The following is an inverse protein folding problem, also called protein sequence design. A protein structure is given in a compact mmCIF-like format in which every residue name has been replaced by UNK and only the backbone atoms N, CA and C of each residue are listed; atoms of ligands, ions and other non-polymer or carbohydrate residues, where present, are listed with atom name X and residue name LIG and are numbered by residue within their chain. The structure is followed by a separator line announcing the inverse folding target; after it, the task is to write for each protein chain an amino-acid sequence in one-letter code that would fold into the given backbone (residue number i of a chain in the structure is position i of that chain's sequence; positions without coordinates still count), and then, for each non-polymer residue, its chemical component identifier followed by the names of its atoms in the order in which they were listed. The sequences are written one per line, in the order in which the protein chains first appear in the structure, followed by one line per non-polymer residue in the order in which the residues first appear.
data_IF_670948609133
#
_entry.id   IF_670948609133
#
_cell.length_a   1.000
_cell.length_b   1.000
_cell.length_c   1.000
_cell.angle_alpha   90.00
_cell.angle_beta   90.00
_cell.angle_gamma   90.00
#
_symmetry.space_group_name_H-M   'P 1'
#
loop_
_entity.id
_entity.type
_entity.pdbx_description
1 polymer ?
#
# COMPACT_ATOMS: atom_id res chain seq x y z
N UNK A 1 -21.78 -10.38 -22.12
CA UNK A 1 -20.34 -10.07 -22.51
C UNK A 1 -20.07 -8.32 -21.40
N UNK A 2 -19.50 -8.65 -20.56
CA UNK A 2 -19.35 -7.52 -19.49
C UNK A 2 -18.96 -6.19 -20.17
N UNK A 3 -19.73 -5.08 -19.72
CA UNK A 3 -19.23 -3.89 -20.84
C UNK A 3 -18.20 -3.49 -20.07
N UNK A 4 -17.28 -2.87 -20.02
CA UNK A 4 -15.95 -2.34 -19.14
C UNK A 4 -16.08 -0.82 -19.01
N UNK A 5 -16.72 -0.20 -18.11
CA UNK A 5 -17.16 1.53 -18.11
C UNK A 5 -15.74 2.15 -17.06
N UNK A 6 -15.18 2.81 -17.40
CA UNK A 6 -14.83 4.21 -16.29
C UNK A 6 -15.36 5.63 -16.75
N UNK A 7 -14.91 6.02 -15.56
CA UNK A 7 -15.09 7.43 -15.25
C UNK A 7 -14.03 8.18 -14.68
N UNK A 8 -13.58 9.20 -15.28
CA UNK A 8 -12.18 9.77 -14.85
C UNK A 8 -12.52 11.83 -14.69
N UNK A 9 -12.34 12.35 -13.67
CA UNK A 9 -12.54 13.88 -13.13
C UNK A 9 -11.24 14.09 -12.80
N UNK A 10 -10.59 15.11 -13.78
CA UNK A 10 -9.54 15.84 -13.55
C UNK A 10 -10.07 17.38 -12.89
N UNK A 11 -10.00 18.16 -11.80
CA UNK A 11 -10.46 19.36 -11.37
C UNK A 11 -8.97 19.97 -11.41
N UNK A 12 -8.87 21.11 -12.30
CA UNK A 12 -8.16 21.98 -12.14
C UNK A 12 -8.72 23.34 -12.29
N UNK A 13 -8.30 24.01 -12.95
CA UNK A 13 -9.56 25.30 -13.03
C UNK A 13 -10.63 25.11 -14.00
N UNK A 14 -10.88 23.94 -14.70
CA UNK A 14 -11.46 23.64 -14.80
C UNK A 14 -12.03 21.98 -14.43
N UNK A 15 -12.77 21.74 -14.06
CA UNK A 15 -13.38 20.14 -14.02
C UNK A 15 -13.42 19.50 -15.68
N UNK A 16 -12.73 18.92 -15.96
CA UNK A 16 -12.84 17.70 -17.48
C UNK A 16 -13.30 15.88 -16.96
N UNK A 17 -13.97 15.62 -17.43
CA UNK A 17 -14.57 14.25 -17.24
C UNK A 17 -14.11 13.05 -18.64
N UNK A 18 -13.48 12.81 -18.27
CA UNK A 18 -13.21 11.41 -19.27
C UNK A 18 -14.32 10.13 -18.69
N UNK A 19 -15.14 9.52 -19.80
CA UNK A 19 -15.90 8.51 -19.83
C UNK A 19 -14.93 7.14 -20.54
N UNK A 20 -14.39 7.43 -21.40
CA UNK A 20 -13.23 6.53 -21.94
C UNK A 20 -12.04 7.01 -21.78
N UNK A 21 -11.40 5.89 -21.36
CA UNK A 21 -9.48 5.95 -21.60
C UNK A 21 -9.28 4.81 -22.29
N UNK A 22 -7.67 4.89 -22.68
CA UNK A 22 -6.69 3.98 -23.35
C UNK A 22 -6.64 2.78 -22.33
N UNK A 23 -5.80 3.37 -21.21
CA UNK A 23 -5.51 2.32 -19.82
C UNK A 23 -5.52 3.06 -19.00
N UNK A 24 -5.71 2.43 -17.75
CA UNK A 24 -5.78 2.89 -16.59
C UNK A 24 -4.60 1.66 -15.56
N UNK A 25 -3.69 2.05 -15.11
CA UNK A 25 -2.63 1.30 -14.02
C UNK A 25 -2.91 1.91 -12.29
N UNK A 26 -3.05 1.68 -11.56
CA UNK A 26 -3.20 2.11 -9.66
C UNK A 26 -2.17 0.62 -9.56
N UNK A 27 -1.12 1.38 -8.54
CA UNK A 27 -0.26 0.41 -7.99
C UNK A 27 -0.30 0.81 -6.47
N UNK A 28 -0.62 -0.37 -5.72
CA UNK A 28 -1.24 0.03 -3.87
C UNK A 28 -0.28 -1.35 -3.66
N UNK A 29 1.04 -0.69 -3.19
CA UNK A 29 1.82 -1.52 -2.30
C UNK A 29 2.11 -1.16 -0.73
N UNK A 30 2.23 -2.38 -0.08
CA UNK A 30 2.38 -2.06 1.54
C UNK A 30 3.93 -1.29 1.75
N UNK A 31 4.94 -1.70 0.53
CA UNK A 31 6.13 -1.03 0.68
C UNK A 31 6.59 0.01 0.01
N UNK A 32 5.43 0.68 -0.16
CA UNK A 32 5.32 1.66 -1.09
C UNK A 32 4.95 3.10 -0.17
N UNK A 33 5.33 4.16 0.05
CA UNK A 33 4.48 5.17 0.62
C UNK A 33 3.26 6.03 -0.03
N UNK A 34 3.65 5.62 -1.32
CA UNK A 34 2.69 6.56 -2.21
C UNK A 34 1.42 5.39 -3.03
N UNK A 35 0.50 5.51 -3.15
CA UNK A 35 -0.21 4.95 -4.03
C UNK A 35 0.23 5.59 -5.67
N UNK A 36 0.70 5.04 -6.74
CA UNK A 36 0.52 5.56 -8.00
C UNK A 36 -0.60 4.95 -8.94
N UNK A 37 -0.89 6.33 -9.82
CA UNK A 37 -2.38 6.17 -11.21
C UNK A 37 -1.48 6.33 -12.25
N UNK A 38 -1.41 5.62 -13.11
CA UNK A 38 -1.30 5.90 -14.45
C UNK A 38 -2.51 5.65 -15.30
N UNK A 39 -2.80 6.68 -15.86
CA UNK A 39 -3.62 7.30 -16.74
C UNK A 39 -2.68 7.62 -18.24
N UNK A 40 -3.98 6.40 -19.42
CA UNK A 40 -3.50 6.75 -20.75
C UNK A 40 -4.76 6.68 -21.33
N UNK A 41 -4.69 8.50 -21.88
CA UNK A 41 -5.70 8.84 -22.37
C UNK A 41 -6.14 8.85 -23.99
N UNK A 42 -7.40 9.05 -24.53
CA UNK A 42 -7.52 8.76 -26.23
C UNK A 42 -6.36 9.19 -26.73
N UNK A 43 -5.90 8.92 -27.95
CA UNK A 43 -5.24 9.75 -29.30
C UNK A 43 -5.82 11.17 -29.54
N UNK A 44 -6.85 11.21 -29.79
CA UNK A 44 -7.34 12.37 -30.27
C UNK A 44 -8.53 12.67 -29.12
N UNK A 45 -7.97 14.01 -28.24
CA UNK A 45 -9.04 14.89 -27.58
C UNK A 45 -9.12 16.06 -28.01
N UNK A 46 -10.25 16.47 -27.90
CA UNK A 46 -10.89 17.96 -28.15
C UNK A 46 -10.87 18.97 -26.82
N UNK A 47 -9.81 19.30 -26.13
CA UNK A 47 -10.58 20.19 -25.39
C UNK A 47 -11.37 21.61 -25.61
N UNK A 48 -12.60 21.23 -24.94
CA UNK A 48 -13.23 22.38 -25.23
C UNK A 48 -12.94 23.89 -24.61
N UNK A 49 -12.80 25.26 -25.72
CA UNK A 49 -12.25 26.04 -25.24
C UNK A 49 -10.81 26.32 -24.92
N UNK A 50 -10.01 25.26 -24.88
CA UNK A 50 -8.37 25.04 -24.78
C UNK A 50 -8.03 24.90 -26.10
N UNK A 51 -6.41 25.35 -26.27
CA UNK A 51 -5.76 24.97 -27.63
C UNK A 51 -4.82 24.21 -27.20
N UNK A 52 -4.43 23.73 -26.59
CA UNK A 52 -3.62 22.81 -26.00
C UNK A 52 -4.02 21.80 -24.54
N UNK A 53 -3.77 20.79 -24.33
CA UNK A 53 -3.93 20.37 -23.27
C UNK A 53 -3.80 21.18 -21.98
N UNK A 54 -5.14 21.65 -21.22
CA UNK A 54 -4.59 22.00 -20.07
C UNK A 54 -4.58 21.60 -18.78
N UNK A 55 -4.67 20.56 -18.37
CA UNK A 55 -4.53 19.53 -17.05
C UNK A 55 -2.74 19.88 -16.77
N UNK A 56 -2.39 20.28 -15.74
CA UNK A 56 -1.34 20.61 -14.91
C UNK A 56 -0.99 19.47 -13.57
N UNK A 57 0.23 19.83 -13.16
CA UNK A 57 0.73 19.37 -12.12
C UNK A 57 -0.29 19.91 -10.52
N UNK A 58 -0.72 18.78 -9.58
CA UNK A 58 -1.47 19.47 -8.72
C UNK A 58 -3.10 19.68 -8.89
N UNK A 59 -3.51 18.99 -10.20
CA UNK A 59 -5.07 19.30 -10.75
C UNK A 59 -5.02 17.67 -9.70
N UNK A 60 -6.45 17.93 -9.00
CA UNK A 60 -6.85 16.56 -8.65
C UNK A 60 -7.57 16.13 -9.31
N UNK A 61 -7.40 14.32 -9.57
CA UNK A 61 -7.72 13.11 -9.83
C UNK A 61 -8.67 12.63 -8.93
N UNK A 62 -10.01 11.86 -9.64
CA UNK A 62 -10.32 10.67 -9.03
C UNK A 62 -11.06 9.77 -10.25
N UNK A 63 -10.94 8.95 -10.20
CA UNK A 63 -10.88 7.56 -11.55
C UNK A 63 -11.85 6.56 -10.62
N UNK A 64 -12.76 6.23 -11.32
CA UNK A 64 -14.22 5.17 -10.74
C UNK A 64 -13.83 4.13 -12.37
N UNK A 65 -13.74 2.93 -12.11
CA UNK A 65 -13.52 1.40 -12.52
C UNK A 65 -14.79 0.89 -12.35
N UNK A 66 -14.96 0.00 -13.55
CA UNK A 66 -15.92 -0.83 -13.26
C UNK A 66 -16.72 -1.45 -14.54
N UNK A 67 -17.77 -2.39 -14.47
CA UNK A 67 -18.49 -3.25 -15.48
C UNK A 67 -20.17 -2.95 -15.74
N UNK A 68 -20.55 -2.66 -16.33
CA UNK A 68 -22.30 -2.38 -16.93
C UNK A 68 -22.61 -1.27 -16.32
N UNK A 69 -22.08 -0.22 -15.70
CA UNK A 69 -22.09 1.07 -14.90
C UNK A 69 -22.20 0.83 -13.48
N UNK A 70 -21.63 -0.20 -12.92
CA UNK A 70 -21.69 -0.30 -11.87
C UNK A 70 -19.93 0.32 -11.56
N UNK A 71 -19.87 1.56 -11.57
CA UNK A 71 -18.73 1.83 -11.08
C UNK A 71 -18.07 1.84 -9.30
N UNK A 72 -16.99 1.56 -9.37
CA UNK A 72 -15.68 1.41 -8.13
C UNK A 72 -14.77 2.67 -8.00
N UNK A 73 -14.89 3.10 -6.70
CA UNK A 73 -14.01 4.30 -6.70
C UNK A 73 -12.75 4.08 -6.65
N UNK A 74 -11.65 3.72 -7.27
CA UNK A 74 -10.12 3.14 -7.41
C UNK A 74 -9.59 4.29 -6.93
N UNK A 75 -9.43 5.16 -7.50
CA UNK A 75 -8.09 6.20 -7.22
C UNK A 75 -8.53 7.44 -6.71
N UNK A 76 -8.35 8.07 -5.52
CA UNK A 76 -7.59 9.59 -5.59
C UNK A 76 -6.55 10.02 -5.54
N UNK A 77 -6.51 11.32 -6.30
CA UNK A 77 -4.71 11.63 -5.61
C UNK A 77 -4.82 13.29 -6.91
N UNK A 78 -3.62 13.22 -7.11
CA UNK A 78 -3.57 14.64 -7.84
C UNK A 78 -2.13 14.45 -9.01
N UNK A 79 -2.23 14.68 -10.29
CA UNK A 79 -1.58 15.26 -11.51
C UNK A 79 0.13 14.72 -10.78
N UNK A 80 0.79 14.63 -10.98
CA UNK A 80 1.97 14.26 -10.96
C UNK A 80 2.83 14.99 -12.17
N UNK A 81 2.80 14.73 -12.86
CA UNK A 81 3.26 14.89 -14.15
C UNK A 81 2.38 14.05 -15.36
N UNK A 82 2.48 15.19 -16.93
CA UNK A 82 1.29 14.56 -18.00
C UNK A 82 2.57 14.66 -18.95
N UNK A 83 2.32 13.78 -20.11
CA UNK A 83 3.48 12.96 -21.19
C UNK A 83 2.65 14.10 -22.33
N UNK A 84 3.59 14.99 -23.18
CA UNK A 84 3.33 15.48 -24.16
C UNK A 84 3.38 15.03 -25.15
N UNK A 85 3.53 13.43 -25.61
CA UNK A 85 3.14 12.93 -26.67
C UNK A 85 1.46 12.09 -27.07
N UNK A 86 0.73 11.85 -27.87
CA UNK A 86 -0.52 10.91 -28.54
C UNK A 86 0.13 9.53 -28.40
N UNK A 87 -0.65 8.82 -27.25
CA UNK A 87 -1.52 8.68 -26.33
C UNK A 87 -0.98 9.60 -25.09
N UNK A 88 -1.91 10.47 -24.60
CA UNK A 88 -1.39 11.02 -23.66
C UNK A 88 -1.30 10.60 -21.86
N UNK A 89 0.03 10.29 -22.11
CA UNK A 89 0.17 10.09 -20.32
C UNK A 89 -0.04 10.51 -19.16
N UNK A 90 -0.63 10.01 -18.25
CA UNK A 90 -0.57 11.30 -16.76
C UNK A 90 -0.38 9.94 -16.06
N UNK A 91 0.74 10.82 -15.12
CA UNK A 91 0.71 10.13 -13.64
C UNK A 91 0.60 10.97 -12.40
N UNK A 92 -0.01 9.74 -11.35
CA UNK A 92 -0.77 10.81 -10.98
C UNK A 92 -0.27 9.70 -9.06
N UNK A 93 -0.50 10.58 -8.52
CA UNK A 93 -0.22 9.87 -6.97
C UNK A 93 -1.43 10.47 -5.97
N UNK A 94 -1.04 9.73 -4.73
CA UNK A 94 -2.26 9.48 -3.75
C UNK A 94 -2.38 11.02 -3.30
N UNK A 95 -3.00 10.90 -1.89
CA UNK A 95 -2.44 12.28 -0.95
C UNK A 95 -1.07 12.54 0.07
N UNK A 96 -0.53 11.40 -0.90
CA UNK A 96 1.20 11.87 -0.78
C UNK A 96 2.03 12.93 -0.96
N UNK A 97 1.38 12.83 -2.09
CA UNK A 97 1.63 14.56 -3.15
C UNK A 97 1.35 15.34 -2.29
N UNK A 98 0.44 15.29 -1.48
CA UNK A 98 0.35 16.94 -0.49
C UNK A 98 1.38 16.84 0.68
N UNK A 99 1.37 15.41 1.12
CA UNK A 99 2.23 15.37 2.33
C UNK A 99 4.32 15.53 1.46
N UNK A 100 4.59 15.68 0.53
CA UNK A 100 5.58 16.14 -0.07
C UNK A 100 5.60 17.13 -0.01
N UNK A 101 4.48 18.02 0.15
CA UNK A 101 4.59 19.46 -0.36
C UNK A 101 4.48 20.51 1.41
N UNK A 102 3.89 19.38 2.01
CA UNK A 102 3.73 20.06 3.44
C UNK A 102 4.99 19.86 4.28
N UNK A 103 4.94 21.17 5.11
CA UNK A 103 6.51 21.44 5.57
C UNK A 103 6.24 20.52 7.14
N UNK A 104 7.15 19.74 7.28
CA UNK A 104 6.89 18.88 8.56
C UNK A 104 7.28 20.04 10.01
N UNK A 105 6.62 19.69 11.16
CA UNK A 105 6.68 20.30 12.46
C UNK A 105 8.38 20.35 12.66
N UNK A 106 8.99 20.64 13.13
CA UNK A 106 10.01 20.26 14.00
C UNK A 106 9.96 20.37 15.16
N UNK A 107 10.65 19.56 15.84
CA UNK A 107 10.38 19.47 17.22
C UNK A 107 11.30 18.32 17.59
N UNK A 108 11.56 18.32 19.09
CA UNK A 108 12.63 17.64 19.70
C UNK A 108 11.64 16.67 20.77
N UNK A 109 11.75 15.61 20.91
CA UNK A 109 11.02 14.87 21.72
C UNK A 109 11.51 14.04 22.69
N UNK A 110 11.36 14.01 24.43
CA UNK A 110 12.23 13.26 25.49
C UNK A 110 11.90 11.68 24.66
N UNK A 111 10.66 11.60 24.43
CA UNK A 111 9.74 10.53 24.76
C UNK A 111 8.68 10.69 23.77
N UNK A 112 8.21 9.94 22.49
CA UNK A 112 7.09 9.89 21.88
C UNK A 112 6.23 8.81 21.40
N UNK A 113 5.15 8.47 21.08
CA UNK A 113 4.72 7.44 20.27
C UNK A 113 4.48 7.96 18.71
N UNK A 114 4.34 6.90 17.63
CA UNK A 114 4.14 7.65 17.06
C UNK A 114 2.99 8.45 16.61
N UNK A 115 1.60 7.96 17.30
CA UNK A 115 0.41 8.73 17.10
C UNK A 115 0.93 9.52 17.74
N UNK A 116 1.54 10.45 18.21
CA UNK A 116 2.02 11.40 19.02
C UNK A 116 2.41 12.42 18.22
N UNK A 117 3.45 11.69 17.57
CA UNK A 117 3.90 12.59 16.60
C UNK A 117 3.53 12.68 15.59
N UNK A 118 3.10 11.61 14.40
CA UNK A 118 1.83 12.20 13.65
C UNK A 118 0.92 13.18 14.10
N UNK A 119 0.35 13.58 15.23
CA UNK A 119 -0.86 14.42 15.64
C UNK A 119 -0.08 15.60 15.57
N UNK A 120 0.89 15.94 16.23
CA UNK A 120 1.56 17.21 15.85
C UNK A 120 2.09 17.98 14.90
N UNK A 121 1.82 17.15 14.10
CA UNK A 121 2.43 17.77 12.54
C UNK A 121 0.70 17.91 11.53
N UNK A 122 -0.61 18.33 12.53
CA UNK A 122 -1.18 18.78 12.42
C UNK A 122 -2.04 18.68 11.04
N UNK A 123 -2.02 17.29 10.78
CA UNK A 123 -2.47 16.60 9.43
C UNK A 123 -3.88 17.23 9.34
N UNK A 124 -4.53 17.45 8.20
CA UNK A 124 -6.11 17.28 8.48
C UNK A 124 -6.54 16.07 7.84
N UNK A 125 -5.80 14.79 7.96
CA UNK A 125 -6.25 13.53 7.89
C UNK A 125 -6.90 12.81 8.98
N UNK A 126 -7.90 11.92 8.46
CA UNK A 126 -8.09 10.69 9.41
C UNK A 126 -7.12 9.86 9.84
N UNK A 127 -6.06 9.44 11.00
CA UNK A 127 -4.97 8.83 11.07
C UNK A 127 -5.11 7.96 12.16
N UNK A 128 -5.09 6.49 11.20
CA UNK A 128 -5.11 4.91 11.89
C UNK A 128 -3.70 4.84 12.04
N UNK A 129 -3.44 4.69 13.36
CA UNK A 129 -2.28 3.77 13.94
C UNK A 129 -2.34 2.64 14.76
N UNK A 130 -1.57 1.64 13.51
CA UNK A 130 -1.56 0.22 13.94
C UNK A 130 -0.48 -0.45 14.80
N UNK A 131 -0.90 -0.70 16.43
CA UNK A 131 -0.10 -0.92 17.35
C UNK A 131 0.52 0.24 18.00
N UNK A 132 0.50 -0.17 19.37
CA UNK A 132 1.34 0.91 20.28
C UNK A 132 2.45 0.88 19.64
N UNK A 133 3.01 1.95 18.90
CA UNK A 133 4.74 2.53 19.04
C UNK A 133 5.53 3.16 19.61
N UNK A 134 6.30 2.94 20.35
CA UNK A 134 6.82 4.20 21.09
C UNK A 134 8.15 4.36 20.16
N UNK A 135 8.58 5.65 19.91
CA UNK A 135 9.88 6.02 19.45
C UNK A 135 11.06 6.59 19.83
N UNK A 136 10.94 6.64 21.46
CA UNK A 136 11.52 7.06 22.19
C UNK A 136 11.75 8.42 21.82
N UNK A 137 13.47 9.08 22.05
CA UNK A 137 13.56 9.86 21.76
C UNK A 137 13.82 10.27 20.36
N UNK A 138 13.10 11.57 20.21
CA UNK A 138 12.86 11.73 18.95
C UNK A 138 13.24 13.33 18.55
N UNK A 139 13.51 13.64 17.05
CA UNK A 139 13.74 14.97 16.34
C UNK A 139 13.45 14.60 15.40
N UNK A 140 12.54 15.70 14.75
CA UNK A 140 12.31 16.14 13.82
C UNK A 140 12.88 17.07 13.21
N UNK A 141 14.02 16.71 12.37
CA UNK A 141 14.78 17.38 11.38
C UNK A 141 14.31 17.13 9.73
N UNK A 142 13.56 17.35 9.36
CA UNK A 142 13.17 17.04 7.69
C UNK A 142 12.24 18.04 7.14
N UNK A 143 12.61 18.23 6.06
CA UNK A 143 12.02 19.43 5.06
C UNK A 143 10.19 19.57 5.78
N UNK A 144 9.51 18.19 5.27
CA UNK A 144 8.20 17.85 4.70
C UNK A 144 7.46 16.37 5.41
N UNK A 145 6.58 16.36 5.87
CA UNK A 145 5.87 14.88 6.28
C UNK A 145 6.55 13.92 5.66
N UNK A 146 6.44 13.97 4.16
CA UNK A 146 6.82 12.35 3.76
C UNK A 146 8.31 12.11 3.88
N UNK A 147 8.95 12.81 4.26
CA UNK A 147 10.50 12.57 4.53
C UNK A 147 10.40 12.04 6.02
N UNK A 148 9.47 13.21 6.94
CA UNK A 148 9.24 11.87 8.09
C UNK A 148 8.50 10.74 8.31
N UNK A 149 7.54 10.45 7.49
CA UNK A 149 7.16 8.87 7.18
C UNK A 149 8.30 8.45 6.60
N UNK A 150 8.72 8.67 5.51
CA UNK A 150 9.85 8.12 4.86
C UNK A 150 10.60 6.86 6.36
N UNK A 151 11.80 8.32 6.85
CA UNK A 151 12.09 7.64 8.20
C UNK A 151 11.83 6.57 8.85
N UNK A 152 10.29 6.36 9.84
CA UNK A 152 9.77 6.13 10.22
C UNK A 152 9.36 5.01 9.79
N UNK A 153 9.59 4.88 7.81
CA UNK A 153 8.99 3.26 6.98
C UNK A 153 10.83 2.68 7.49
N UNK A 154 12.18 3.25 7.19
CA UNK A 154 13.05 3.13 7.56
C UNK A 154 13.22 1.96 9.03
N UNK A 155 12.51 2.03 10.07
CA UNK A 155 12.36 1.49 11.27
C UNK A 155 11.23 0.61 11.13
N UNK A 156 10.93 -0.09 10.19
CA UNK A 156 9.85 -0.69 10.08
C UNK A 156 7.94 -0.46 10.15
N UNK A 157 8.33 1.14 10.34
CA UNK A 157 6.98 1.47 10.81
C UNK A 157 6.15 1.47 9.48
N UNK A 158 5.45 1.10 8.39
CA UNK A 158 4.70 1.02 7.35
C UNK A 158 3.47 2.24 7.74
N UNK A 159 3.83 3.05 6.11
CA UNK A 159 2.75 4.28 6.17
C UNK A 159 2.33 4.18 5.06
N UNK A 160 0.73 4.50 5.14
CA UNK A 160 0.45 4.71 3.66
C UNK A 160 -1.13 5.04 3.32
N UNK A 161 -1.84 6.16 2.22
CA UNK A 161 -2.92 6.09 2.56
C UNK A 161 -4.23 5.42 2.01
N UNK A 162 -5.46 4.75 2.50
CA UNK A 162 -6.30 4.32 2.18
C UNK A 162 -7.80 5.13 1.85
N UNK A 163 -8.36 4.82 1.28
CA UNK A 163 -9.86 5.37 0.99
C UNK A 163 -10.57 4.73 1.61
N UNK A 164 -11.52 4.81 2.55
CA UNK A 164 -12.90 4.41 3.35
C UNK A 164 -13.61 5.91 3.54
N UNK A 165 -14.90 4.73 3.05
CA UNK A 165 -16.07 5.69 2.93
C UNK A 165 -15.86 7.12 1.56
N UNK A 166 -14.77 6.80 0.37
CA UNK A 166 -14.37 7.40 -0.16
C UNK A 166 -13.13 8.71 0.47
N UNK A 167 -13.01 8.67 1.73
CA UNK A 167 -12.29 9.90 1.65
C UNK A 167 -10.61 9.20 2.03
N UNK A 168 -9.99 9.84 2.26
CA UNK A 168 -8.52 9.35 2.22
C UNK A 168 -8.13 8.89 3.89
N UNK A 169 -7.66 8.16 4.19
CA UNK A 169 -7.42 7.45 5.53
C UNK A 169 -5.69 7.52 5.98
N UNK A 170 -5.10 7.88 6.13
CA UNK A 170 -3.91 7.74 6.74
C UNK A 170 -3.51 6.86 7.97
N UNK A 171 -2.99 5.36 7.01
CA UNK A 171 -2.50 4.23 8.18
C UNK A 171 -1.18 4.32 8.38
N UNK A 172 -0.65 4.00 9.67
CA UNK A 172 0.67 3.97 10.32
C UNK A 172 0.90 3.31 11.31
N UNK A 173 2.22 2.18 10.86
CA UNK A 173 2.47 1.12 12.52
C UNK A 173 2.96 -0.14 11.89
N UNK A 174 2.83 -0.91 12.27
CA UNK A 174 2.97 -2.26 12.14
C UNK A 174 1.77 -3.03 11.70
N UNK A 175 1.62 -3.29 10.71
CA UNK A 175 0.80 -3.97 10.09
C UNK A 175 0.27 -5.16 9.95
N UNK A 176 0.98 -5.94 11.23
CA UNK A 176 0.83 -7.38 10.58
C UNK A 176 -0.11 -8.24 11.65
N UNK A 177 -0.94 -7.26 12.81
CA UNK A 177 -2.24 -7.48 13.59
C UNK A 177 -3.37 -6.85 13.04
N UNK A 178 -3.80 -6.56 11.98
CA UNK A 178 -4.70 -5.83 11.11
C UNK A 178 -5.95 -7.20 11.17
N UNK A 179 -6.31 -7.41 11.62
CA UNK A 179 -7.41 -8.36 10.90
C UNK A 179 -9.09 -7.56 10.87
N UNK A 180 -9.59 -7.22 9.86
CA UNK A 180 -10.69 -6.83 9.24
C UNK A 180 -11.70 -7.97 9.18
N UNK A 181 -11.48 -8.93 9.49
CA UNK A 181 -12.31 -10.19 8.77
C UNK A 181 -12.15 -10.36 7.29
N UNK A 182 -12.46 -11.38 6.25
CA UNK A 182 -12.41 -11.60 5.25
C UNK A 182 -13.17 -11.10 4.06
N UNK A 183 -12.89 -10.48 3.43
CA UNK A 183 -13.07 -9.43 2.31
C UNK A 183 -13.98 -10.33 1.33
N UNK A 184 -13.32 -10.91 0.80
CA UNK A 184 -13.21 -11.98 -0.42
C UNK A 184 -12.46 -13.47 -0.67
N UNK A 185 -13.40 -14.53 -1.00
CA UNK A 185 -12.49 -15.60 -1.31
C UNK A 185 -12.22 -15.66 -2.88
N UNK A 186 -10.98 -16.21 -2.66
CA UNK A 186 -10.66 -16.65 -4.46
C UNK A 186 -10.17 -17.97 -4.40
N UNK A 187 -10.84 -18.56 -5.89
CA UNK A 187 -10.45 -20.02 -5.62
C UNK A 187 -10.14 -20.03 -7.49
N UNK A 188 -9.21 -21.04 -7.47
CA UNK A 188 -8.90 -21.78 -9.24
C UNK A 188 -10.43 -22.23 -9.79
N UNK A 189 -10.12 -21.84 -11.04
CA UNK A 189 -11.26 -22.03 -11.72
C UNK A 189 -12.88 -21.20 -11.69
N UNK A 190 -12.75 -20.30 -10.41
CA UNK A 190 -13.50 -19.82 -10.16
C UNK A 190 -13.07 -18.23 -10.76
N UNK A 191 -12.54 -17.98 -9.95
CA UNK A 191 -12.75 -16.51 -10.08
C UNK A 191 -10.91 -16.00 -9.90
N UNK A 192 -10.25 -17.03 -9.74
CA UNK A 192 -8.79 -16.94 -10.03
C UNK A 192 -8.36 -16.85 -11.64
N UNK A 193 -7.58 -16.27 -12.38
CA UNK A 193 -7.84 -15.84 -13.84
C UNK A 193 -6.60 -16.61 -14.38
N UNK A 194 -5.17 -16.36 -13.32
CA UNK A 194 -3.90 -17.28 -13.48
C UNK A 194 -3.25 -17.08 -12.01
N UNK A 195 -3.03 -18.15 -11.83
CA UNK A 195 -2.30 -18.48 -10.43
C UNK A 195 -0.93 -18.73 -10.75
N UNK A 196 -0.25 -18.97 -11.87
CA UNK A 196 1.11 -19.19 -12.09
C UNK A 196 2.27 -18.59 -11.66
N UNK A 197 2.10 -17.54 -10.65
CA UNK A 197 3.17 -17.26 -9.54
C UNK A 197 2.53 -17.65 -8.34
N UNK A 198 1.71 -18.42 -7.88
CA UNK A 198 1.35 -18.88 -6.66
C UNK A 198 2.47 -19.87 -6.27
N UNK A 199 2.96 -19.83 -5.22
CA UNK A 199 3.89 -21.29 -4.72
C UNK A 199 3.32 -21.91 -3.69
N UNK A 200 3.41 -23.28 -3.12
CA UNK A 200 3.30 -23.53 -2.14
C UNK A 200 4.35 -23.24 -1.33
N UNK A 201 4.37 -22.77 0.23
CA UNK A 201 5.61 -22.64 0.95
C UNK A 201 5.59 -23.78 1.91
N UNK A 202 6.38 -24.15 2.60
CA UNK A 202 6.73 -25.69 3.59
C UNK A 202 7.49 -24.44 4.45
N UNK A 203 7.03 -24.32 5.79
CA UNK A 203 8.12 -24.06 6.69
C UNK A 203 9.45 -24.45 6.89
N UNK A 204 9.40 -26.19 6.91
CA UNK A 204 10.72 -26.56 7.06
C UNK A 204 11.52 -26.14 5.68
N UNK A 205 10.95 -25.74 4.50
CA UNK A 205 12.23 -25.06 3.13
C UNK A 205 12.48 -23.62 3.64
N UNK A 206 12.05 -23.01 4.21
CA UNK A 206 11.91 -21.75 4.45
C UNK A 206 13.26 -21.43 5.55
N UNK A 207 14.55 -21.16 4.91
CA UNK A 207 15.39 -20.93 6.08
C UNK A 207 15.58 -19.05 6.03
N UNK A 208 15.52 -18.82 7.23
CA UNK A 208 15.70 -17.39 7.31
C UNK A 208 16.68 -16.66 8.77
N UNK A 209 17.50 -16.17 8.57
CA UNK A 209 18.02 -15.40 10.28
C UNK A 209 17.29 -13.82 10.04
N UNK A 210 16.84 -13.78 11.26
CA UNK A 210 16.24 -12.81 11.66
C UNK A 210 17.14 -11.77 12.30
N UNK A 211 17.89 -11.06 12.01
CA UNK A 211 18.29 -9.75 12.64
C UNK A 211 17.45 -8.31 13.23
N UNK A 212 17.33 -8.58 14.39
CA UNK A 212 16.28 -7.78 15.17
C UNK A 212 16.91 -6.80 15.71
N UNK A 213 17.20 -5.61 15.45
CA UNK A 213 17.53 -4.09 16.22
C UNK A 213 16.27 -3.12 16.85
N UNK A 214 16.69 -3.47 18.14
CA UNK A 214 16.04 -2.77 19.35
C UNK A 214 16.64 -1.49 19.16
N UNK A 215 15.77 0.03 19.06
CA UNK A 215 15.88 1.15 18.79
C UNK A 215 15.78 1.33 20.48
N UNK A 216 16.59 2.17 21.31
CA UNK A 216 16.14 2.02 22.62
C UNK A 216 15.58 3.68 22.76
N UNK A 217 14.73 3.93 24.26
CA UNK A 217 14.26 5.58 24.10
C UNK A 217 14.92 7.07 23.64
N UNK A 218 16.76 6.59 24.24
CA UNK A 218 17.89 7.45 23.87
C UNK A 218 17.99 7.68 22.45
N UNK A 219 18.08 6.60 21.92
CA UNK A 219 18.07 7.06 20.35
C UNK A 219 19.75 6.70 19.40
N UNK A 220 20.21 6.65 20.12
CA UNK A 220 22.18 6.31 20.92
C UNK A 220 21.89 5.07 21.17
N UNK A 221 21.52 3.66 21.63
CA UNK A 221 21.97 2.58 21.73
C UNK A 221 21.02 1.23 21.17
N UNK A 222 21.47 0.60 20.77
CA UNK A 222 20.50 -0.37 19.66
C UNK A 222 21.05 -1.51 20.66
N UNK A 223 20.04 -2.66 20.98
CA UNK A 223 20.18 -3.62 21.03
C UNK A 223 20.16 -4.68 19.65
N UNK A 224 20.40 -5.76 19.64
CA UNK A 224 20.79 -6.27 18.25
C UNK A 224 20.85 -7.75 19.00
N UNK A 225 19.73 -8.23 18.28
CA UNK A 225 19.61 -10.04 18.55
C UNK A 225 19.38 -10.81 16.90
N UNK A 226 19.92 -11.59 17.27
CA UNK A 226 19.93 -12.05 15.79
C UNK A 226 18.77 -14.33 16.04
N UNK A 227 18.18 -14.31 15.80
CA UNK A 227 17.32 -15.49 15.81
C UNK A 227 17.37 -16.47 13.94
N UNK A 228 16.89 -17.23 14.24
CA UNK A 228 16.42 -18.38 13.20
C UNK A 228 17.78 -19.27 12.70
N UNK A 229 17.61 -19.24 11.26
CA UNK A 229 18.59 -20.09 10.50
C UNK A 229 20.03 -19.25 10.18
N UNK A 230 21.19 -20.44 10.69
CA UNK A 230 22.57 -19.42 10.52
C UNK A 230 22.74 -19.27 8.82
N UNK A 231 22.24 -20.57 8.18
CA UNK A 231 22.56 -20.50 6.41
C UNK A 231 21.26 -19.77 5.84
N UNK A 232 20.29 -18.93 6.93
CA UNK A 232 19.19 -18.44 6.32
C UNK A 232 19.47 -17.00 5.37
N UNK A 233 18.16 -16.55 4.69
CA UNK A 233 18.08 -15.20 4.00
C UNK A 233 18.41 -14.40 5.46
N UNK A 234 18.36 -13.28 5.27
CA UNK A 234 19.02 -12.47 5.91
C UNK A 234 18.60 -11.12 6.15
N UNK A 235 17.31 -10.99 7.13
CA UNK A 235 16.41 -10.28 7.21
C UNK A 235 16.45 -8.96 8.23
N UNK A 236 16.35 -8.11 7.89
CA UNK A 236 16.49 -7.08 9.36
C UNK A 236 15.35 -6.16 9.92
N UNK A 237 14.73 -6.40 10.88
CA UNK A 237 13.96 -5.93 11.76
C UNK A 237 13.40 -5.16 12.86
N UNK A 238 12.80 -4.13 12.85
CA UNK A 238 13.47 -2.93 13.95
C UNK A 238 11.80 -2.91 14.97
N UNK A 239 12.12 -2.89 16.57
CA UNK A 239 11.36 -2.51 17.58
C UNK A 239 11.72 -1.52 18.36
N UNK A 240 10.88 -0.88 19.16
CA UNK A 240 11.29 0.26 20.08
C UNK A 240 11.23 -0.31 21.48
N UNK A 241 12.53 0.12 22.21
CA UNK A 241 12.37 -0.08 23.68
C UNK A 241 12.48 -1.63 24.29
N UNK A 242 12.52 -2.36 23.85
CA UNK A 242 12.47 -4.06 24.19
C UNK A 242 14.24 -4.01 24.24
N UNK A 243 14.04 -4.85 26.10
CA UNK A 243 15.38 -5.17 26.13
C UNK A 243 15.60 -6.32 25.30
N UNK A 244 17.31 -7.03 25.27
CA UNK A 244 17.40 -8.50 24.59
C UNK A 244 16.73 -9.35 24.81
N UNK A 245 15.91 -10.02 25.83
CA UNK A 245 15.07 -11.07 25.83
C UNK A 245 13.93 -10.63 25.19
N UNK A 246 13.23 -9.60 25.87
CA UNK A 246 12.29 -9.19 24.44
C UNK A 246 11.88 -8.89 23.49
N UNK A 247 13.34 -8.21 22.83
CA UNK A 247 14.03 -8.39 21.28
C UNK A 247 13.73 -9.79 20.32
N UNK A 248 13.98 -10.62 21.70
CA UNK A 248 14.49 -12.06 20.59
C UNK A 248 13.25 -13.28 20.84
N UNK A 249 12.35 -12.53 22.09
CA UNK A 249 11.22 -13.06 21.76
C UNK A 249 10.26 -12.76 20.91
N UNK A 250 10.15 -11.38 20.46
CA UNK A 250 9.39 -10.86 19.67
C UNK A 250 10.23 -10.98 18.32
N UNK A 251 11.66 -11.43 18.03
CA UNK A 251 11.86 -11.86 16.51
C UNK A 251 11.82 -13.70 16.56
N UNK A 252 11.38 -14.20 17.55
CA UNK A 252 11.10 -15.81 17.70
C UNK A 252 9.70 -15.44 16.90
N UNK A 253 8.74 -15.11 17.44
CA UNK A 253 7.44 -14.53 16.95
C UNK A 253 7.26 -14.55 15.41
N UNK A 254 8.27 -13.31 15.37
CA UNK A 254 8.38 -12.58 13.85
C UNK A 254 9.02 -13.84 12.61
N UNK A 255 9.78 -14.59 13.01
CA UNK A 255 10.57 -15.90 12.94
C UNK A 255 9.12 -17.13 12.21
N UNK A 256 8.55 -17.54 13.45
CA UNK A 256 7.82 -18.34 13.74
C UNK A 256 6.46 -17.78 12.22
N UNK A 257 6.23 -16.83 12.74
CA UNK A 257 4.89 -16.11 11.23
C UNK A 257 5.48 -16.20 9.76
N UNK A 258 6.99 -16.16 9.27
CA UNK A 258 7.62 -16.03 8.51
C UNK A 258 7.74 -17.24 7.73
N UNK A 259 7.89 -18.72 8.49
CA UNK A 259 8.05 -20.20 8.02
C UNK A 259 6.81 -20.61 8.16
N UNK A 260 5.76 -19.82 8.37
CA UNK A 260 4.08 -20.90 8.27
C UNK A 260 3.98 -21.44 6.94
N UNK A 261 3.62 -22.56 6.93
CA UNK A 261 3.10 -23.28 5.69
C UNK A 261 1.98 -22.18 5.01
N UNK A 262 1.84 -22.45 3.80
CA UNK A 262 1.31 -22.02 3.00
C UNK A 262 1.30 -21.12 1.26
N UNK A 263 0.42 -20.36 1.18
CA UNK A 263 0.88 -19.62 0.04
C UNK A 263 1.54 -18.48 -0.20
N UNK A 264 2.81 -18.22 -1.01
CA UNK A 264 3.27 -16.99 -1.46
C UNK A 264 3.20 -16.29 -2.88
N UNK A 265 3.55 -15.70 -3.21
CA UNK A 265 3.55 -15.04 -4.33
C UNK A 265 2.14 -14.42 -4.96
N UNK A 266 2.12 -14.19 -6.11
CA UNK A 266 0.97 -14.12 -6.66
C UNK A 266 -0.35 -14.29 -7.48
N UNK A 267 -1.37 -13.76 -7.57
CA UNK A 267 -2.22 -13.95 -8.31
C UNK A 267 -3.34 -13.18 -9.50
N UNK A 268 -3.40 -13.43 -10.67
CA UNK A 268 -4.58 -12.27 -11.39
C UNK A 268 -6.37 -12.63 -11.07
N UNK A 269 -6.56 -11.66 -11.16
CA UNK A 269 -8.57 -11.81 -10.80
C UNK A 269 -8.79 -10.63 -11.66
N UNK A 270 -10.29 -11.12 -11.74
CA UNK A 270 -10.85 -9.77 -12.09
C UNK A 270 -10.95 -8.64 -11.46
N UNK A 271 -11.62 -7.25 -11.55
CA UNK A 271 -11.40 -6.04 -10.89
C UNK A 271 -13.22 -5.97 -10.33
N UNK A 272 -13.88 -6.78 -9.86
CA UNK A 272 -15.06 -7.07 -9.78
C UNK A 272 -15.22 -6.43 -8.20
N UNK A 273 -14.31 -6.48 -7.26
CA UNK A 273 -14.47 -5.97 -5.85
C UNK A 273 -12.66 -5.30 -5.97
N UNK A 274 -12.88 -4.62 -5.71
CA UNK A 274 -11.55 -3.81 -5.52
C UNK A 274 -11.29 -3.87 -4.24
N UNK A 275 -9.55 -4.40 -4.11
CA UNK A 275 -8.84 -4.83 -3.17
C UNK A 275 -7.81 -3.54 -2.45
N UNK A 276 -7.65 -3.41 -1.68
CA UNK A 276 -6.72 -2.83 -0.90
C UNK A 276 -5.68 -3.20 0.17
N UNK A 277 -4.52 -2.88 0.04
CA UNK A 277 -3.49 -3.30 1.22
C UNK A 277 -3.90 -3.48 2.78
N UNK A 278 -3.78 -4.59 3.35
CA UNK A 278 -4.19 -5.16 4.52
C UNK A 278 -5.97 -5.80 4.63
N UNK A 279 -6.46 -5.08 3.73
CA UNK A 279 -7.81 -6.69 3.29
C UNK A 279 -7.37 -7.93 3.42
N UNK A 280 -8.04 -8.90 3.75
CA UNK A 280 -7.81 -9.89 4.39
C UNK A 280 -8.86 -10.53 3.56
N UNK A 281 -7.93 -11.73 2.77
CA UNK A 281 -8.51 -12.70 1.22
C UNK A 281 -8.65 -14.18 1.56
N UNK A 282 -9.72 -15.13 1.29
CA UNK A 282 -9.40 -16.31 1.83
C UNK A 282 -8.95 -17.08 0.23
N UNK A 283 -8.21 -17.49 -0.06
CA UNK A 283 -7.55 -18.66 -0.86
C UNK A 283 -7.77 -19.93 -0.82
N UNK A 284 -8.31 -20.69 -2.07
CA UNK A 284 -8.43 -22.17 -2.28
C UNK A 284 -8.43 -22.06 -3.63
N UNK A 285 -7.54 -23.44 -3.59
CA UNK A 285 -6.92 -24.26 -4.87
C UNK A 285 -7.71 -25.59 -5.12
N UNK A 286 -8.09 -26.03 -6.22
CA UNK A 286 -8.95 -26.93 -6.27
C UNK A 286 -9.55 -27.16 -5.41
N UNK A 287 -10.89 -26.48 -5.00
CA UNK A 287 -11.55 -26.35 -4.25
C UNK A 287 -11.28 -26.55 -2.41
N UNK A 288 -9.71 -27.20 -2.55
CA UNK A 288 -9.09 -27.17 -1.25
C UNK A 288 -8.99 -25.51 -0.09
N UNK A 289 -9.19 -25.56 0.84
CA UNK A 289 -8.68 -23.95 1.13
C UNK A 289 -7.39 -23.71 2.00
N UNK A 290 -6.84 -23.36 1.16
CA UNK A 290 -5.34 -22.58 1.57
C UNK A 290 -4.87 -21.67 2.44
N UNK A 291 -5.65 -21.18 3.39
CA UNK A 291 -6.10 -20.07 4.55
C UNK A 291 -6.62 -18.79 4.22
N UNK A 292 -6.24 -17.90 5.03
CA UNK A 292 -6.12 -16.63 4.97
C UNK A 292 -5.25 -15.51 4.62
N UNK A 293 -5.42 -14.76 3.77
CA UNK A 293 -3.95 -13.92 3.69
C UNK A 293 -4.29 -12.21 3.76
N UNK A 294 -3.34 -11.62 4.20
CA UNK A 294 -3.21 -10.12 3.56
C UNK A 294 -2.72 -9.57 1.78
N UNK A 295 -3.48 -8.86 1.93
CA UNK A 295 -3.35 -8.13 0.55
C UNK A 295 -2.07 -7.31 0.70
N UNK A 296 -0.51 -7.64 0.72
CA UNK A 296 0.41 -7.01 0.68
C UNK A 296 0.48 -5.81 -0.84
N UNK A 297 0.57 -6.31 -2.08
CA UNK A 297 -0.01 -5.23 -2.88
C UNK A 297 -0.75 -5.82 -3.86
N UNK A 298 -1.12 -4.82 -4.37
CA UNK A 298 -2.52 -4.81 -5.41
C UNK A 298 -2.19 -4.12 -6.98
N UNK A 299 -2.21 -4.61 -8.09
CA UNK A 299 -2.20 -3.95 -9.06
C UNK A 299 -3.18 -4.16 -9.96
N UNK A 300 -4.11 -3.12 -10.00
CA UNK A 300 -5.02 -2.80 -10.68
C UNK A 300 -4.76 -2.62 -12.04
N UNK A 301 -5.55 -2.81 -13.56
CA UNK A 301 -5.18 -2.98 -14.58
C UNK A 301 -6.57 -2.24 -15.15
N UNK A 302 -6.44 -1.79 -16.35
CA UNK A 302 -7.80 -1.43 -16.71
C UNK A 302 -7.84 -1.32 -18.44
N UNK A 303 -8.17 -1.64 -19.62
CA UNK A 303 -8.08 -0.90 -20.50
C UNK A 303 -8.33 -2.48 -21.44
N UNK A 304 -7.69 -2.45 -22.85
CA UNK A 304 -7.61 -3.20 -23.74
C UNK A 304 -7.74 -4.90 -23.26
N UNK A 305 -6.75 -5.17 -22.37
CA UNK A 305 -6.82 -6.35 -21.51
C UNK A 305 -7.77 -6.71 -20.49
N UNK A 306 -8.82 -6.18 -20.58
CA UNK A 306 -9.99 -6.64 -18.90
C UNK A 306 -9.94 -5.17 -17.98
N UNK A 307 -10.10 -5.40 -16.97
CA UNK A 307 -10.39 -4.66 -15.65
C UNK A 307 -9.90 -6.11 -14.84
N UNK A 308 -8.65 -5.70 -14.61
CA UNK A 308 -7.84 -7.32 -13.80
C UNK A 308 -7.43 -6.53 -12.26
N UNK A 309 -6.63 -7.75 -11.85
CA UNK A 309 -5.88 -6.85 -10.11
C UNK A 309 -5.25 -8.03 -10.21
N UNK A 310 -3.67 -7.87 -9.85
CA UNK A 310 -2.58 -8.57 -9.72
C UNK A 310 -2.28 -8.54 -8.37
N UNK A 311 -2.61 -9.37 -7.02
CA UNK A 311 -2.88 -9.32 -6.00
C UNK A 311 -1.62 -10.27 -5.90
N UNK A 312 -0.92 -9.65 -4.56
CA UNK A 312 0.48 -10.14 -4.13
C UNK A 312 0.11 -10.25 -2.73
N UNK A 313 0.33 -11.56 -2.36
CA UNK A 313 -0.17 -12.35 -1.06
C UNK A 313 0.74 -12.14 -0.13
N UNK A 314 0.74 -11.46 1.20
CA UNK A 314 1.27 -10.84 2.21
C UNK A 314 1.62 -11.61 3.14
N UNK A 315 1.29 -11.48 4.78
CA UNK A 315 1.19 -12.51 5.80
C UNK A 315 -0.29 -13.45 6.11
N UNK A 316 0.25 -14.53 6.26
CA UNK A 316 -0.78 -15.69 6.51
C UNK A 316 -1.62 -15.34 7.78
N UNK A 317 -2.82 -14.70 7.86
CA UNK A 317 -3.87 -14.71 9.13
C UNK A 317 -3.97 -15.81 10.24
N UNK A 318 -3.88 -15.59 11.29
CA UNK A 318 -4.60 -17.18 11.82
C UNK A 318 -6.16 -17.06 11.42
N UNK A 319 -6.27 -18.49 11.82
CA UNK A 319 -7.98 -19.16 11.52
C UNK A 319 -8.55 -18.62 12.93
#
# INVERSE_FOLDING_TARGET
MLKLCSKIEIKGSKTWVFEKITSCEIVRDMDALTTTCTLVLPRKIQWKGESSNPIKRGDQVTVWLGYDDDLQLAFQGYVLQKGFKAPIEIKCEDEMFVLKQTPAVKKTYKNVTVENLLKDQNLNYTLKVLGEQNVGQYRVNVDNVAELLAHLKENSIKTFFRLEDEKPVLYCGVMFDHNTGIRQVFETGVNIISDSSLDEQNSEDVKIKLKVVSLQPDNKNKIKVEVGDNDGERRTIHCYGKNESEAKAWGEQELERLKRDGLTGSFTTFGHVLLDRLDIIGVKINGERKGKYQVQKNTITFGAGGFRQDITLGARVAE
#
